data_IF_976587061447
#
_entry.id   IF_976587061447
#
_cell.length_a   1.000
_cell.length_b   1.000
_cell.length_c   1.000
_cell.angle_alpha   90.00
_cell.angle_beta   90.00
_cell.angle_gamma   90.00
#
_symmetry.space_group_name_H-M   'P 1'
#
loop_
_entity.id
_entity.type
_entity.pdbx_description
1 polymer ?
#
# COMPACT_ATOMS: atom_id res chain seq x y z
N UNK A 1 -9.71 -14.83 11.73
CA UNK A 1 -9.48 -13.91 11.81
C UNK A 1 -10.09 -13.44 9.85
N UNK A 2 -10.43 -12.18 9.75
CA UNK A 2 -10.98 -12.45 8.54
C UNK A 2 -10.00 -11.16 7.65
N UNK A 3 -9.62 -11.11 6.44
CA UNK A 3 -8.37 -9.98 6.13
C UNK A 3 -9.95 -9.17 5.12
N UNK A 4 -9.70 -8.02 5.05
CA UNK A 4 -10.75 -7.16 4.49
C UNK A 4 -9.59 -6.43 3.26
N UNK A 5 -9.62 -6.42 1.79
CA UNK A 5 -8.42 -6.32 1.40
C UNK A 5 -9.55 -5.11 0.65
N UNK A 6 -8.83 -3.97 0.01
CA UNK A 6 -9.34 -2.81 -0.29
C UNK A 6 -8.70 -3.18 -2.19
N UNK A 7 -10.19 -3.31 -3.17
CA UNK A 7 -10.01 -2.95 -4.36
C UNK A 7 -8.45 -2.21 -5.01
N UNK A 8 -7.59 -2.75 -6.10
CA UNK A 8 -7.06 -1.98 -6.32
C UNK A 8 -7.44 -0.50 -7.16
N UNK A 9 -8.65 -0.31 -7.41
CA UNK A 9 -9.16 1.02 -8.23
C UNK A 9 -8.96 1.85 -6.66
N UNK A 10 -9.63 1.22 -5.60
CA UNK A 10 -9.88 1.87 -4.32
C UNK A 10 -9.04 1.94 -3.40
N UNK A 11 -7.06 2.33 -3.85
CA UNK A 11 -5.96 2.48 -2.88
C UNK A 11 -6.37 3.41 -2.45
N UNK A 12 -7.27 4.75 -2.71
CA UNK A 12 -7.41 5.90 -2.17
C UNK A 12 -7.98 5.99 -1.00
N UNK A 13 -8.71 4.73 -0.58
CA UNK A 13 -9.25 4.39 0.96
C UNK A 13 -8.16 3.87 2.12
N UNK A 14 -7.05 3.25 1.15
CA UNK A 14 -6.03 2.94 2.12
C UNK A 14 -5.41 3.60 2.98
N UNK A 15 -5.47 3.45 4.13
CA UNK A 15 -5.11 4.65 5.13
C UNK A 15 -3.33 4.63 4.74
N UNK A 16 -2.80 3.11 4.94
CA UNK A 16 -1.48 3.13 4.81
C UNK A 16 -0.87 4.11 3.52
N UNK A 17 -1.29 3.88 2.58
CA UNK A 17 -0.71 4.23 0.97
C UNK A 17 -1.08 5.83 1.34
N UNK A 18 -2.23 6.34 1.82
CA UNK A 18 -2.05 7.96 2.11
C UNK A 18 -1.11 8.44 2.71
N UNK A 19 -0.59 7.48 4.05
CA UNK A 19 0.20 8.16 5.02
C UNK A 19 1.63 8.41 4.24
N UNK A 20 1.67 7.16 3.37
CA UNK A 20 3.20 7.20 2.50
C UNK A 20 3.12 8.42 1.43
N UNK A 21 1.71 8.41 0.89
CA UNK A 21 2.30 9.84 -0.06
C UNK A 21 2.53 11.19 0.88
N UNK A 22 1.77 11.42 1.98
CA UNK A 22 2.36 12.44 2.63
C UNK A 22 3.28 12.53 2.89
N UNK A 23 4.35 11.76 3.82
CA UNK A 23 5.50 11.06 3.70
C UNK A 23 6.67 11.70 2.31
N UNK A 24 6.57 10.60 1.81
CA UNK A 24 6.49 10.96 0.27
C UNK A 24 7.28 12.46 0.24
N UNK A 25 5.99 12.86 -0.27
CA UNK A 25 5.35 14.85 -0.38
C UNK A 25 6.28 15.69 0.51
N UNK A 26 6.13 15.65 1.86
CA UNK A 26 6.67 16.73 2.86
C UNK A 26 8.01 15.71 3.70
N UNK A 27 8.59 14.56 3.37
CA UNK A 27 9.48 14.19 3.64
C UNK A 27 10.60 13.90 2.96
N UNK A 28 10.29 12.83 2.01
CA UNK A 28 11.44 12.14 1.19
C UNK A 28 11.88 12.98 0.23
N UNK A 29 10.96 13.64 -0.34
CA UNK A 29 11.21 14.75 -1.47
C UNK A 29 11.86 15.69 -1.47
N UNK A 30 12.05 15.79 0.14
CA UNK A 30 12.53 17.04 0.44
C UNK A 30 14.27 17.15 1.37
N UNK A 31 14.83 15.87 1.38
CA UNK A 31 15.38 15.18 2.25
C UNK A 31 16.30 14.53 1.37
N UNK A 32 18.00 14.65 1.68
CA UNK A 32 19.06 13.67 0.93
C UNK A 32 19.24 12.95 2.17
N UNK A 33 20.17 11.59 1.96
CA UNK A 33 20.02 10.80 2.51
C UNK A 33 21.31 9.87 1.82
N UNK A 34 22.91 9.80 3.03
CA UNK A 34 23.47 9.29 2.71
C UNK A 34 23.57 7.86 3.14
N UNK A 35 23.08 7.40 3.74
CA UNK A 35 22.94 6.43 4.37
C UNK A 35 21.77 5.67 4.77
N UNK A 36 21.45 4.28 4.62
CA UNK A 36 20.20 3.52 5.19
C UNK A 36 20.21 4.00 6.93
N UNK A 37 21.02 3.89 7.70
CA UNK A 37 20.90 4.52 8.59
C UNK A 37 20.36 6.08 9.14
N UNK A 38 20.79 6.71 8.26
CA UNK A 38 20.36 8.15 8.45
C UNK A 38 18.89 8.13 7.81
N UNK A 39 18.73 7.30 6.80
CA UNK A 39 17.08 6.94 6.75
C UNK A 39 16.18 7.00 7.31
N UNK A 40 16.95 5.24 8.15
CA UNK A 40 15.85 4.88 9.25
C UNK A 40 15.31 6.46 10.60
N UNK A 41 16.35 6.79 10.54
CA UNK A 41 16.48 7.63 11.68
C UNK A 41 15.25 8.54 11.50
N UNK A 42 15.49 9.23 9.92
CA UNK A 42 14.43 10.55 9.41
C UNK A 42 13.28 9.77 9.54
N UNK A 43 12.71 8.47 8.98
CA UNK A 43 11.49 8.00 9.21
C UNK A 43 11.21 7.70 10.79
N UNK A 44 11.46 7.53 11.66
CA UNK A 44 11.45 7.06 12.90
C UNK A 44 10.67 8.43 13.07
N UNK A 45 11.91 9.80 12.74
CA UNK A 45 11.70 10.96 13.49
C UNK A 45 10.34 11.48 13.38
N UNK A 46 10.09 10.96 12.17
CA UNK A 46 8.85 11.96 11.70
C UNK A 46 7.47 11.31 11.75
N UNK A 47 7.76 9.64 12.08
CA UNK A 47 6.45 8.88 12.50
C UNK A 47 5.86 9.88 14.42
N UNK A 48 7.34 9.97 14.95
CA UNK A 48 7.10 10.23 16.25
C UNK A 48 6.30 11.81 15.79
N UNK A 49 7.24 12.86 15.01
CA UNK A 49 6.14 14.24 14.75
C UNK A 49 4.80 13.86 14.42
N UNK A 50 4.90 13.12 13.30
CA UNK A 50 3.36 12.75 12.90
C UNK A 50 2.63 12.69 13.81
N UNK A 51 2.68 11.95 14.73
CA UNK A 51 2.07 11.36 16.03
C UNK A 51 1.29 12.05 16.81
N UNK A 52 2.23 13.81 17.59
CA UNK A 52 2.56 14.27 18.06
C UNK A 52 1.38 15.34 17.64
N UNK A 53 0.55 15.58 16.50
CA UNK A 53 -0.23 16.01 16.28
C UNK A 53 -0.90 15.69 15.16
N UNK A 54 -1.76 14.25 15.22
CA UNK A 54 -2.35 13.87 14.10
C UNK A 54 -3.37 14.79 13.24
N UNK A 55 -3.22 14.56 12.30
CA UNK A 55 -4.64 15.59 11.24
C UNK A 55 -5.86 14.85 10.63
N UNK A 56 -6.45 14.47 10.97
CA UNK A 56 -7.91 13.76 10.71
C UNK A 56 -7.30 13.66 8.82
N UNK A 57 -7.73 12.26 8.74
CA UNK A 57 -8.02 12.65 6.85
C UNK A 57 -9.16 12.73 6.21
N UNK A 58 -9.27 13.75 5.51
CA UNK A 58 -10.39 14.33 4.42
C UNK A 58 -10.45 13.22 3.35
N UNK A 59 -11.44 12.88 3.64
CA UNK A 59 -11.96 11.55 2.37
C UNK A 59 -12.54 13.14 1.44
N UNK A 60 -12.34 12.44 0.17
CA UNK A 60 -12.26 13.12 -1.15
C UNK A 60 -13.80 12.23 -1.99
N UNK A 61 -13.90 11.51 -1.72
CA UNK A 61 -15.00 10.35 -2.27
C UNK A 61 -15.63 10.17 -1.06
N UNK A 62 -16.98 10.00 -1.13
CA UNK A 62 -18.28 9.49 -0.27
C UNK A 62 -18.59 7.69 -0.67
N UNK A 63 -19.07 7.21 0.26
CA UNK A 63 -18.37 5.38 0.41
C UNK A 63 -19.51 5.12 -0.44
N UNK A 64 -20.74 5.71 -1.08
CA UNK A 64 -21.66 5.61 -2.46
C UNK A 64 -20.26 4.81 -4.14
N UNK A 65 -19.14 5.75 -4.06
CA UNK A 65 -18.36 5.49 -5.13
C UNK A 65 -17.16 4.35 -4.39
N UNK A 66 -17.44 3.91 -3.13
CA UNK A 66 -16.47 3.12 -2.92
C UNK A 66 -17.55 1.78 -3.12
N UNK A 67 -18.72 1.48 -2.76
CA UNK A 67 -19.38 0.56 -2.76
C UNK A 67 -19.16 0.23 -4.12
N UNK A 68 -19.65 1.03 -5.19
CA UNK A 68 -19.92 0.64 -6.70
C UNK A 68 -18.52 0.11 -6.82
N UNK A 69 -17.13 0.45 -6.55
CA UNK A 69 -16.20 -0.05 -7.05
C UNK A 69 -15.79 -1.55 -6.59
N UNK A 70 -16.81 -1.88 -5.35
CA UNK A 70 -16.22 -2.79 -4.58
C UNK A 70 -17.18 -4.03 -5.45
N UNK A 71 -18.22 -3.48 -5.99
CA UNK A 71 -19.34 -4.05 -6.88
C UNK A 71 -18.38 -4.55 -8.36
N UNK A 72 -18.28 -4.04 -8.88
CA UNK A 72 -17.59 -3.34 -10.18
C UNK A 72 -16.43 -4.45 -10.02
N UNK A 73 -15.39 -4.26 -8.81
CA UNK A 73 -14.51 -5.37 -8.92
C UNK A 73 -14.85 -7.17 -8.56
N UNK A 74 -16.16 -7.13 -7.67
CA UNK A 74 -16.15 -8.30 -7.56
C UNK A 74 -16.73 -9.20 -8.67
N UNK A 75 -17.58 -8.25 -9.62
CA UNK A 75 -17.42 -8.72 -10.99
C UNK A 75 -16.89 -8.78 -11.73
N UNK A 76 -16.07 -8.20 -11.95
CA UNK A 76 -14.85 -8.46 -13.12
C UNK A 76 -13.97 -9.71 -12.57
N UNK A 77 -13.78 -9.88 -10.98
CA UNK A 77 -12.96 -11.18 -10.61
C UNK A 77 -13.30 -12.09 -11.05
N UNK A 78 -15.14 -12.54 -10.65
CA UNK A 78 -15.81 -13.06 -11.37
C UNK A 78 -15.52 -13.70 -12.40
N UNK A 79 -15.80 -12.67 -13.37
CA UNK A 79 -15.81 -13.13 -14.88
C UNK A 79 -14.11 -13.47 -15.34
N UNK A 80 -12.99 -13.08 -14.61
CA UNK A 80 -11.67 -13.35 -14.69
C UNK A 80 -10.93 -13.91 -13.41
N UNK A 81 -11.01 -15.04 -13.29
CA UNK A 81 -10.61 -15.83 -12.33
C UNK A 81 -9.18 -16.01 -12.66
N UNK A 82 -8.40 -15.55 -11.50
CA UNK A 82 -6.83 -14.91 -11.83
C UNK A 82 -6.07 -16.71 -11.99
N UNK A 83 -5.54 -16.77 -12.74
CA UNK A 83 -4.66 -17.86 -13.34
C UNK A 83 -3.59 -18.28 -12.72
N UNK A 84 -3.26 -19.24 -11.90
CA UNK A 84 -2.28 -20.18 -10.81
C UNK A 84 -1.33 -19.93 -11.74
N UNK A 85 -0.30 -19.08 -11.86
CA UNK A 85 1.18 -19.08 -12.26
C UNK A 85 1.83 -20.49 -11.90
N UNK A 86 2.08 -21.38 -12.89
CA UNK A 86 2.65 -22.67 -12.36
C UNK A 86 4.32 -21.98 -12.33
N UNK A 87 4.92 -22.37 -10.82
CA UNK A 87 5.97 -22.44 -10.36
C UNK A 87 6.64 -23.24 -11.44
N UNK A 88 7.11 -22.93 -12.04
CA UNK A 88 9.00 -23.89 -12.88
C UNK A 88 9.59 -24.16 -11.64
N UNK A 89 9.79 -25.31 -11.19
CA UNK A 89 10.39 -25.76 -10.58
C UNK A 89 11.77 -26.14 -11.55
N UNK A 90 12.77 -25.59 -10.84
CA UNK A 90 14.27 -25.58 -11.12
C UNK A 90 15.05 -27.01 -10.37
N UNK A 91 14.45 -28.06 -11.71
CA UNK A 91 15.40 -28.80 -11.06
C UNK A 91 17.38 -28.39 -11.02
N UNK A 92 17.71 -28.83 -9.38
CA UNK A 92 18.82 -28.69 -9.06
C UNK A 92 19.29 -29.92 -9.04
N UNK A 93 19.67 -30.65 -10.43
CA UNK A 93 20.67 -31.76 -10.52
C UNK A 93 22.32 -31.93 -9.71
N UNK A 94 22.08 -32.52 -8.20
CA UNK A 94 23.47 -32.13 -7.51
C UNK A 94 24.06 -33.57 -7.85
N UNK A 95 24.90 -33.85 -8.80
CA UNK A 95 25.95 -34.40 -9.04
C UNK A 95 26.68 -34.15 -7.95
N UNK A 96 26.85 -35.63 -7.43
CA UNK A 96 27.95 -36.10 -6.61
C UNK A 96 29.08 -35.45 -7.52
#
# INVERSE_FOLDING_TARGET
MHFHHTPTPASWVNMIECFFSILGKQGLSQSVHTSKRQLKEFLLNYIVQNNKNPKPFAWTKGPEKLQRIIEATQEYQAAHPRKLRKRRRKAHSIKN
#
